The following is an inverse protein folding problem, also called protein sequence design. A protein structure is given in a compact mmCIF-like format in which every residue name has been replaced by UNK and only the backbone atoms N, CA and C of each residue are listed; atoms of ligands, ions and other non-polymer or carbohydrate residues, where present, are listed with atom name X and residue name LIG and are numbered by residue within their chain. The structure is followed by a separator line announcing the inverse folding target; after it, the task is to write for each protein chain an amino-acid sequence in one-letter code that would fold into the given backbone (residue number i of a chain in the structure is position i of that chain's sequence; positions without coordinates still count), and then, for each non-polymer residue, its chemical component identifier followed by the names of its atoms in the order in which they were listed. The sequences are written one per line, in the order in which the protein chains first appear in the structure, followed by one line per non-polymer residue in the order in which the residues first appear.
data_IF_328568134852
#
_entry.id   IF_328568134852
#
_cell.length_a   1.000
_cell.length_b   1.000
_cell.length_c   1.000
_cell.angle_alpha   90.00
_cell.angle_beta   90.00
_cell.angle_gamma   90.00
#
_symmetry.space_group_name_H-M   'P 1'
#
loop_
_entity.id
_entity.type
_entity.pdbx_description
1 polymer ?
#
# COMPACT_ATOMS: atom_id res chain seq x y z
N UNK A 1 9.48 4.55 -0.09
CA UNK A 1 8.92 5.68 0.81
C UNK A 1 10.29 6.19 1.06
N UNK A 2 11.83 5.02 1.08
CA UNK A 2 12.93 5.88 1.10
C UNK A 2 13.36 6.99 -0.01
N UNK A 3 12.58 6.76 -1.24
CA UNK A 3 13.42 7.25 -2.42
C UNK A 3 12.59 8.74 -2.35
N UNK A 4 11.61 9.38 -1.49
CA UNK A 4 10.54 10.70 -1.52
C UNK A 4 11.39 11.30 -0.17
N UNK A 5 12.04 10.55 0.73
CA UNK A 5 12.87 11.22 1.90
C UNK A 5 14.26 11.33 0.97
N UNK A 6 15.05 10.69 0.51
CA UNK A 6 16.36 11.03 0.33
C UNK A 6 16.44 12.04 -0.62
N UNK A 7 15.37 12.18 -1.39
CA UNK A 7 15.30 13.81 -2.39
C UNK A 7 15.60 14.73 -1.94
N UNK A 8 15.38 15.23 -0.92
CA UNK A 8 15.25 16.56 0.19
C UNK A 8 15.93 16.85 1.32
N UNK A 9 17.67 16.82 0.76
CA UNK A 9 18.87 16.80 1.29
C UNK A 9 19.28 18.07 1.90
N UNK A 10 18.51 19.01 1.10
CA UNK A 10 19.34 20.70 0.68
C UNK A 10 18.15 21.62 0.44
N UNK A 11 17.08 22.33 1.26
CA UNK A 11 16.77 23.55 1.18
C UNK A 11 15.95 23.77 2.18
N UNK A 12 16.04 25.08 2.43
CA UNK A 12 16.68 26.44 3.57
C UNK A 12 14.62 26.38 4.09
N UNK A 13 14.41 27.39 4.85
CA UNK A 13 13.25 27.12 5.77
C UNK A 13 11.67 27.21 5.16
N UNK A 14 11.46 27.80 4.15
CA UNK A 14 10.66 26.89 3.36
C UNK A 14 10.24 25.37 3.19
N UNK A 15 11.36 24.44 2.92
CA UNK A 15 11.01 23.22 2.66
C UNK A 15 11.11 22.27 4.16
N UNK A 16 11.53 22.62 4.87
CA UNK A 16 10.78 21.74 6.29
C UNK A 16 9.56 22.16 6.46
N UNK A 17 8.55 23.59 6.28
CA UNK A 17 7.25 23.25 6.24
C UNK A 17 6.55 22.13 5.50
N UNK A 18 7.19 21.94 3.98
CA UNK A 18 6.49 20.87 3.27
C UNK A 18 6.74 19.84 3.76
N UNK A 19 7.82 19.76 3.87
CA UNK A 19 8.55 17.88 4.53
C UNK A 19 7.40 17.87 5.69
N UNK A 20 7.13 18.55 6.71
CA UNK A 20 6.14 18.41 7.72
C UNK A 20 4.78 18.36 7.45
N UNK A 21 4.31 18.90 6.44
CA UNK A 21 3.02 18.69 6.05
C UNK A 21 2.93 17.20 5.21
N UNK A 22 4.10 16.82 4.36
CA UNK A 22 4.06 15.71 3.48
C UNK A 22 4.12 14.34 5.04
N UNK A 23 4.63 14.40 5.81
CA UNK A 23 4.33 13.75 6.73
C UNK A 23 3.42 13.61 7.77
N UNK A 24 2.79 14.85 8.10
CA UNK A 24 1.45 14.75 8.53
C UNK A 24 0.08 14.06 7.67
N UNK A 25 -0.37 14.41 6.21
CA UNK A 25 -0.77 13.94 5.14
C UNK A 25 0.05 12.72 5.73
N UNK A 26 1.14 12.00 5.27
CA UNK A 26 0.84 10.05 5.46
C UNK A 26 0.87 9.75 6.64
N UNK A 27 0.54 10.80 7.62
CA UNK A 27 0.22 9.82 9.26
C UNK A 27 -1.22 9.74 8.70
N UNK A 28 -1.80 10.61 8.65
CA UNK A 28 -3.26 10.69 8.00
C UNK A 28 -3.77 9.36 7.06
N UNK A 29 -2.91 9.56 5.84
CA UNK A 29 -3.02 8.46 4.92
C UNK A 29 -2.79 6.90 5.67
N UNK A 30 -1.90 6.59 6.39
CA UNK A 30 -1.85 5.62 7.11
C UNK A 30 -2.70 5.32 8.00
N UNK A 31 -3.74 5.66 8.54
CA UNK A 31 -4.56 5.45 9.58
C UNK A 31 -5.76 4.68 9.38
N UNK A 32 -6.43 3.61 10.90
CA UNK A 32 -6.95 2.86 10.08
C UNK A 32 -8.43 2.97 9.37
N UNK A 33 -8.81 4.30 9.88
CA UNK A 33 -10.23 5.26 9.27
C UNK A 33 -10.08 4.97 8.40
N UNK A 34 -8.88 5.47 7.10
CA UNK A 34 -8.27 5.49 6.00
C UNK A 34 -8.21 4.25 5.64
N UNK A 35 -7.46 3.51 5.79
CA UNK A 35 -6.66 2.23 5.09
C UNK A 35 -7.45 0.87 5.35
N UNK A 36 -8.39 0.75 6.28
CA UNK A 36 -9.06 -0.47 6.68
C UNK A 36 -9.88 -1.19 5.88
N UNK A 37 -11.35 -0.38 4.86
CA UNK A 37 -11.94 -0.98 4.34
C UNK A 37 -11.33 -1.02 3.15
N UNK A 38 -10.58 -0.25 2.51
CA UNK A 38 -9.65 0.12 0.83
C UNK A 38 -8.83 -1.53 1.21
N UNK A 39 -8.11 -1.99 1.74
CA UNK A 39 -7.54 -2.60 2.20
C UNK A 39 -7.90 -4.16 3.08
N UNK A 40 -9.03 -4.34 3.13
CA UNK A 40 -9.92 -5.22 3.45
C UNK A 40 -10.71 -6.05 2.63
N UNK A 41 -11.18 -4.77 1.59
CA UNK A 41 -11.72 -5.01 -0.12
C UNK A 41 -11.19 -5.57 -0.50
N UNK A 42 -9.52 -5.20 -0.89
CA UNK A 42 -8.82 -5.83 -1.92
C UNK A 42 -8.22 -7.10 -1.16
N UNK A 43 -7.69 -7.05 -0.07
CA UNK A 43 -7.93 -8.58 0.04
C UNK A 43 -8.57 -9.65 0.56
N UNK A 44 -9.98 -9.23 0.34
CA UNK A 44 -11.59 -10.11 0.43
C UNK A 44 -11.62 -10.73 -1.15
N UNK A 45 -10.97 -10.11 -2.29
CA UNK A 45 -11.13 -10.55 -3.92
C UNK A 45 -9.67 -11.18 -4.00
N UNK A 46 -8.69 -11.14 -3.51
CA UNK A 46 -7.60 -11.61 -3.63
C UNK A 46 -7.24 -13.35 -4.45
N UNK A 47 -8.20 -14.18 -2.93
CA UNK A 47 -8.43 -15.28 -3.04
C UNK A 47 -8.85 -15.65 -4.72
N UNK A 48 -9.98 -15.28 -4.56
CA UNK A 48 -10.22 -15.90 -6.03
C UNK A 48 -9.69 -15.05 -7.08
N UNK A 49 -9.10 -14.42 -7.18
CA UNK A 49 -8.36 -13.41 -8.14
C UNK A 49 -7.41 -14.86 -8.70
N UNK A 50 -6.41 -15.31 -7.16
CA UNK A 50 -5.11 -16.27 -7.77
C UNK A 50 -5.91 -17.26 -8.08
N UNK A 51 -6.86 -17.70 -7.74
CA UNK A 51 -7.53 -19.02 -8.05
C UNK A 51 -8.09 -19.08 -9.36
N UNK A 52 -8.25 -18.07 -10.29
CA UNK A 52 -8.70 -17.78 -11.71
C UNK A 52 -7.63 -17.67 -12.53
N UNK A 53 -6.68 -17.31 -12.10
CA UNK A 53 -5.91 -16.42 -12.70
C UNK A 53 -4.83 -17.10 -12.98
N UNK A 54 -4.54 -18.41 -11.98
CA UNK A 54 -3.22 -19.23 -11.58
C UNK A 54 -2.41 -19.43 -13.02
N UNK A 55 -3.19 -20.19 -14.09
CA UNK A 55 -2.55 -20.52 -15.19
C UNK A 55 -2.52 -19.40 -16.29
N UNK A 56 -2.95 -18.56 -16.04
CA UNK A 56 -3.04 -17.12 -17.03
C UNK A 56 -1.46 -16.16 -16.47
N UNK A 57 -1.22 -16.15 -15.31
CA UNK A 57 0.06 -15.39 -14.64
C UNK A 57 1.24 -15.94 -15.32
N UNK A 58 2.16 -15.60 -15.15
CA UNK A 58 3.45 -15.75 -14.90
C UNK A 58 4.15 -16.06 -13.63
N UNK A 59 5.24 -16.71 -13.61
CA UNK A 59 5.21 -17.33 -11.84
C UNK A 59 5.74 -15.92 -11.32
N UNK A 60 6.56 -15.18 -11.91
CA UNK A 60 6.68 -13.91 -10.45
C UNK A 60 5.80 -13.28 -10.44
N UNK A 61 4.67 -12.82 -11.66
CA UNK A 61 3.45 -11.74 -11.14
C UNK A 61 2.45 -13.06 -10.28
N UNK A 62 2.71 -14.32 -10.07
CA UNK A 62 1.98 -15.13 -9.37
C UNK A 62 2.21 -14.89 -7.76
N UNK A 63 3.20 -15.11 -8.07
CA UNK A 63 4.54 -14.65 -6.72
C UNK A 63 4.10 -13.52 -6.19
N UNK A 64 4.13 -12.50 -6.70
CA UNK A 64 4.17 -11.23 -6.31
C UNK A 64 2.51 -10.87 -5.52
N UNK A 65 1.67 -11.00 -6.62
CA UNK A 65 0.25 -11.37 -6.02
C UNK A 65 -0.63 -11.80 -4.59
N UNK A 66 0.37 -13.04 -4.58
CA UNK A 66 0.32 -13.72 -3.25
C UNK A 66 1.56 -12.66 -1.90
N UNK A 67 2.16 -12.62 -2.42
CA UNK A 67 2.62 -11.67 -1.41
C UNK A 67 2.25 -10.47 -0.65
N UNK A 68 1.44 -10.00 -2.06
CA UNK A 68 0.52 -8.65 -1.43
C UNK A 68 -0.83 -9.37 -0.89
N UNK A 69 -1.30 -10.53 -1.61
CA UNK A 69 -2.59 -10.88 -0.51
C UNK A 69 -1.96 -11.11 1.11
N UNK A 70 -1.13 -11.80 1.46
CA UNK A 70 -0.14 -12.07 2.62
C UNK A 70 -0.22 -10.41 3.16
N UNK A 71 0.74 -9.48 2.71
CA UNK A 71 1.02 -8.70 3.15
C UNK A 71 -0.50 -7.96 3.86
N UNK A 72 -1.56 -7.99 2.85
CA UNK A 72 -3.15 -7.05 3.22
C UNK A 72 -3.42 -7.94 4.24
N UNK A 73 -3.71 -8.81 4.46
CA UNK A 73 -4.20 -10.21 5.45
C UNK A 73 -3.36 -9.51 6.83
N UNK A 74 -2.12 -9.31 6.78
CA UNK A 74 -1.36 -9.14 8.15
C UNK A 74 -1.71 -7.52 8.07
N UNK A 75 -2.23 -6.83 7.54
CA UNK A 75 -2.51 -4.97 8.03
C UNK A 75 -3.72 -5.26 8.19
N UNK A 76 -4.89 -6.23 7.75
CA UNK A 76 -6.37 -6.42 8.24
C UNK A 76 -6.25 -6.97 9.66
N UNK A 77 -5.71 -8.10 10.13
CA UNK A 77 -5.17 -8.68 11.40
C UNK A 77 -4.91 -7.22 12.35
N UNK A 78 -3.17 -6.78 11.97
CA UNK A 78 -3.26 -5.65 12.65
C UNK A 78 -4.20 -4.59 13.20
N UNK A 79 -5.52 -4.53 12.18
CA UNK A 79 -6.50 -3.61 12.33
C UNK A 79 -7.51 -3.84 13.09
N UNK A 80 -7.86 -5.36 12.96
CA UNK A 80 -8.92 -6.25 13.91
C UNK A 80 -8.50 -6.77 15.20
N UNK A 81 -7.28 -6.31 15.32
CA UNK A 81 -6.80 -7.01 16.62
C UNK A 81 -7.42 -6.30 18.32
N UNK A 82 -7.92 -7.09 18.94
CA UNK A 82 -8.28 -6.20 20.54
C UNK A 82 -7.70 -5.06 20.82
N UNK A 83 -6.01 -5.37 20.43
CA UNK A 83 -5.19 -4.49 21.33
C UNK A 83 -4.73 -3.25 20.16
N UNK A 84 -5.23 -3.45 19.47
CA UNK A 84 -5.28 -2.03 18.12
C UNK A 84 -5.53 -0.75 18.54
N UNK A 85 -4.53 0.27 18.54
CA UNK A 85 -4.46 1.32 19.18
C UNK A 85 -4.00 2.49 18.05
N UNK A 86 -4.84 3.28 17.77
CA UNK A 86 -3.99 4.26 17.11
C UNK A 86 -3.07 5.03 17.34
N UNK A 87 -2.67 4.86 19.28
CA UNK A 87 -2.06 5.61 19.50
C UNK A 87 -0.55 4.88 19.89
N UNK A 88 -0.79 3.87 19.47
CA UNK A 88 0.60 2.23 19.41
C UNK A 88 1.33 2.81 18.15
N UNK A 89 2.82 3.54 18.36
CA UNK A 89 3.33 3.43 17.59
C UNK A 89 3.96 2.15 16.90
N UNK A 90 3.76 1.15 17.46
CA UNK A 90 4.79 0.00 16.86
C UNK A 90 3.60 -0.65 16.22
N UNK A 91 2.81 -0.43 16.57
CA UNK A 91 2.04 -0.68 15.64
C UNK A 91 1.55 -0.16 14.25
N UNK A 92 1.53 1.19 14.53
CA UNK A 92 1.82 2.07 13.36
C UNK A 92 2.39 1.72 12.73
N UNK A 93 4.12 2.05 13.11
CA UNK A 93 5.03 1.39 12.58
C UNK A 93 5.04 0.07 11.67
N UNK A 94 4.31 -1.08 12.27
CA UNK A 94 4.29 -2.18 11.47
C UNK A 94 3.52 -2.45 10.34
N UNK A 95 2.29 -1.14 10.50
CA UNK A 95 1.44 -0.95 9.26
C UNK A 95 2.39 -0.57 8.22
N UNK A 96 3.05 0.38 8.44
CA UNK A 96 3.83 1.21 7.65
C UNK A 96 4.86 0.56 6.73
N UNK A 97 5.32 -0.65 7.84
CA UNK A 97 6.84 -1.28 6.80
C UNK A 97 5.94 -2.38 6.13
N UNK A 98 4.72 -2.86 6.31
CA UNK A 98 3.98 -3.63 5.68
C UNK A 98 3.43 -3.04 4.21
N UNK A 99 2.89 -2.01 4.27
CA UNK A 99 2.75 -0.77 3.49
C UNK A 99 3.83 -0.45 2.57
N UNK A 100 4.80 -0.39 3.05
CA UNK A 100 6.03 -0.49 2.13
C UNK A 100 6.85 -1.37 1.07
N UNK A 101 6.43 -2.61 2.12
CA UNK A 101 6.74 -4.07 1.05
C UNK A 101 5.35 -4.34 0.01
N UNK A 102 4.44 -3.96 0.40
CA UNK A 102 3.37 -4.24 -0.69
C UNK A 102 4.10 -3.10 -1.89
N UNK A 103 4.27 -2.13 -1.93
CA UNK A 103 4.73 -0.95 -2.85
C UNK A 103 5.60 -1.55 -3.54
N UNK A 104 6.53 -1.85 -2.80
CA UNK A 104 7.60 -3.09 -3.44
C UNK A 104 7.14 -3.74 -4.09
N UNK A 105 6.61 -4.78 -3.97
CA UNK A 105 5.44 -5.55 -5.44
C UNK A 105 5.68 -5.19 -6.37
N UNK A 106 5.37 -3.91 -6.10
CA UNK A 106 4.01 -3.38 -7.31
C UNK A 106 2.88 -3.16 -7.00
N UNK A 107 2.24 -2.73 -8.29
CA UNK A 107 0.73 -2.43 -8.57
C UNK A 107 -0.08 -3.55 -8.09
N UNK A 108 -0.99 -3.78 -7.40
CA UNK A 108 -1.99 -4.77 -7.55
C UNK A 108 -2.67 -5.23 -8.77
N UNK A 109 -3.38 -6.22 -9.12
CA UNK A 109 -4.67 -6.54 -10.29
C UNK A 109 -5.18 -4.76 -10.35
N UNK A 110 -5.48 -4.78 -11.59
CA UNK A 110 -6.28 -3.48 -11.99
C UNK A 110 -7.78 -4.13 -11.27
N UNK A 111 -8.23 -5.01 -11.75
CA UNK A 111 -9.46 -5.61 -11.57
C UNK A 111 -9.83 -5.60 -9.98
N UNK A 112 -8.83 -5.97 -9.23
CA UNK A 112 -9.30 -5.96 -7.39
C UNK A 112 -9.05 -4.22 -7.49
N UNK A 113 -8.00 -3.56 -7.90
CA UNK A 113 -8.31 -1.87 -7.23
C UNK A 113 -9.17 -1.26 -7.53
N UNK A 114 -10.14 -1.64 -8.86
CA UNK A 114 -11.36 -0.30 -8.53
C UNK A 114 -10.85 1.17 -8.04
N UNK A 115 -12.00 2.08 -7.95
CA UNK A 115 -11.66 3.26 -7.80
C UNK A 115 -10.67 3.56 -6.13
N UNK A 116 -10.58 2.42 -5.50
CA UNK A 116 -9.84 2.20 -4.26
C UNK A 116 -8.71 2.42 -4.69
N UNK A 117 -7.53 2.01 -5.93
CA UNK A 117 -6.45 2.58 -5.80
C UNK A 117 -5.63 4.27 -5.62
N UNK A 118 -7.22 5.09 -6.02
CA UNK A 118 -6.32 6.47 -6.07
C UNK A 118 -6.30 7.00 -4.52
N UNK A 119 -6.66 6.14 -3.59
CA UNK A 119 -6.70 6.62 -2.11
C UNK A 119 -5.65 6.38 -1.48
N UNK A 120 -4.65 5.21 -1.95
CA UNK A 120 -3.50 4.73 -1.35
C UNK A 120 -2.21 5.20 -2.15
N UNK A 121 -1.44 6.41 -1.20
CA UNK A 121 -0.47 7.36 -1.75
C UNK A 121 0.45 5.97 -2.13
N UNK A 122 1.16 5.88 -3.69
CA UNK A 122 2.38 4.89 -4.05
C UNK A 122 1.47 4.09 -5.31
N UNK A 123 -0.42 4.00 -5.08
CA UNK A 123 -1.02 3.00 -5.65
C UNK A 123 -2.24 4.07 -6.32
N UNK A 124 -2.24 4.74 -5.98
CA UNK A 124 -3.19 5.99 -6.79
C UNK A 124 -2.71 6.54 -8.18
N UNK A 125 -3.53 6.43 -8.82
CA UNK A 125 -4.03 7.31 -10.00
C UNK A 125 -2.44 8.18 -10.87
N UNK A 126 -1.36 7.43 -10.56
CA UNK A 126 -0.57 7.35 -11.52
C UNK A 126 -0.92 6.93 -12.69
N UNK A 127 -1.08 7.40 -13.64
CA UNK A 127 -1.51 6.87 -15.72
C UNK A 127 -0.07 6.74 -15.90
N UNK A 128 0.43 5.98 -15.71
CA UNK A 128 2.07 5.18 -15.98
C UNK A 128 1.74 3.94 -16.61
N UNK A 129 1.22 4.06 -17.76
CA UNK A 129 1.10 3.09 -19.23
C UNK A 129 2.42 2.13 -18.81
N UNK A 130 2.38 1.07 -18.27
CA UNK A 130 3.10 -0.28 -18.25
C UNK A 130 2.20 -1.27 -18.26
N UNK A 131 1.77 -1.68 -19.63
CA UNK A 131 2.85 -2.15 -20.29
C UNK A 131 2.56 -3.66 -20.97
N UNK A 132 0.83 -3.88 -21.40
CA UNK A 132 1.00 -4.89 -22.01
C UNK A 132 2.13 -5.27 -23.40
N UNK A 133 3.49 -5.70 -23.08
CA UNK A 133 4.17 -6.25 -24.21
C UNK A 133 3.75 -7.35 -24.46
N UNK A 134 3.82 -7.65 -25.54
CA UNK A 134 3.27 -9.12 -26.59
C UNK A 134 4.29 -10.15 -26.21
#
# INVERSE_FOLDING_TARGET
LTQLLSGMGDAGDGDFNMSKLLVDMLEQLSSKEVLYEPIKDLNTKFPEYLQQNKDKLDEAKYKNYTQQYEITNDIVRIFESESYSEENKRQREQVNSLLESLQELGQPPSELVGETGDFLPGFGGGAGKGGDNP
#
